data_IF_719595001365
#
_entry.id   IF_719595001365
#
_cell.length_a   1.000
_cell.length_b   1.000
_cell.length_c   1.000
_cell.angle_alpha   90.00
_cell.angle_beta   90.00
_cell.angle_gamma   90.00
#
_symmetry.space_group_name_H-M   'P 1'
#
loop_
_entity.id
_entity.type
_entity.pdbx_description
1 polymer ?
#
# COMPACT_ATOMS: atom_id res chain seq x y z
N UNK A 1 -28.31 -8.06 -3.94
CA UNK A 1 -27.74 -8.33 -2.67
C UNK A 1 -28.27 -7.39 -1.42
N UNK A 2 -28.72 -7.14 -0.35
CA UNK A 2 -28.74 -5.98 0.68
C UNK A 2 -27.11 -5.34 1.18
N UNK A 3 -26.99 -4.08 0.97
CA UNK A 3 -25.54 -3.36 1.33
C UNK A 3 -25.62 -3.39 2.54
N UNK A 4 -26.45 -3.43 3.63
CA UNK A 4 -26.84 -3.36 5.49
C UNK A 4 -26.07 -4.63 5.65
N UNK A 5 -25.74 -5.70 5.34
CA UNK A 5 -25.72 -6.82 6.01
C UNK A 5 -23.64 -6.91 6.21
N UNK A 6 -23.72 -7.44 7.30
CA UNK A 6 -22.08 -7.38 7.82
C UNK A 6 -20.80 -7.65 6.51
N UNK A 7 -21.62 -8.99 6.51
CA UNK A 7 -20.69 -9.63 5.38
C UNK A 7 -20.95 -9.29 3.81
N UNK A 8 -21.78 -8.55 3.25
CA UNK A 8 -21.54 -8.09 1.99
C UNK A 8 -20.51 -8.20 0.98
N UNK A 9 -19.49 -7.08 1.89
CA UNK A 9 -18.68 -7.26 0.66
C UNK A 9 -17.58 -8.25 0.62
N UNK A 10 -17.50 -8.88 1.74
CA UNK A 10 -16.31 -10.44 1.85
C UNK A 10 -17.46 -11.53 0.93
N UNK A 11 -18.82 -11.51 0.86
CA UNK A 11 -19.44 -12.19 -0.42
C UNK A 11 -19.43 -11.66 -1.82
N UNK A 12 -19.34 -10.57 -1.99
CA UNK A 12 -19.46 -9.97 -3.38
C UNK A 12 -17.73 -10.21 -3.75
N UNK A 13 -16.71 -9.75 -2.65
CA UNK A 13 -15.54 -10.26 -3.56
C UNK A 13 -15.65 -11.45 -3.66
N UNK A 14 -15.85 -12.14 -2.69
CA UNK A 14 -15.84 -13.73 -3.26
C UNK A 14 -16.30 -13.89 -4.64
N UNK A 15 -17.45 -13.46 -5.03
CA UNK A 15 -18.48 -13.80 -5.89
C UNK A 15 -17.85 -13.32 -6.86
N UNK A 16 -16.96 -12.07 -7.05
CA UNK A 16 -16.10 -11.65 -7.96
C UNK A 16 -14.72 -12.20 -8.53
N UNK A 17 -14.20 -12.47 -7.43
CA UNK A 17 -12.86 -13.46 -7.51
C UNK A 17 -13.41 -14.69 -7.86
N UNK A 18 -14.51 -15.47 -7.93
CA UNK A 18 -15.06 -16.97 -8.52
C UNK A 18 -15.67 -16.77 -9.82
N UNK A 19 -16.16 -15.48 -10.50
CA UNK A 19 -16.05 -15.14 -11.66
C UNK A 19 -15.03 -15.05 -12.62
N UNK A 20 -14.13 -14.18 -11.99
CA UNK A 20 -12.49 -14.08 -12.59
C UNK A 20 -11.56 -15.42 -12.04
N UNK A 21 -11.90 -16.37 -11.60
CA UNK A 21 -10.89 -16.98 -11.14
C UNK A 21 -9.69 -17.37 -11.97
N UNK A 22 -9.78 -17.77 -13.68
CA UNK A 22 -8.68 -17.96 -14.52
C UNK A 22 -7.93 -16.22 -14.89
N UNK A 23 -8.70 -15.26 -14.84
CA UNK A 23 -8.23 -14.04 -15.30
C UNK A 23 -7.29 -13.16 -13.88
N UNK A 24 -7.89 -13.33 -12.88
CA UNK A 24 -7.32 -13.25 -11.82
C UNK A 24 -5.69 -13.34 -11.38
N UNK A 25 -5.43 -12.42 -11.14
CA UNK A 25 -4.03 -12.13 -10.27
C UNK A 25 -2.71 -12.65 -12.08
N UNK A 26 -3.41 -12.97 -13.55
CA UNK A 26 -2.97 -12.87 -14.74
C UNK A 26 -3.14 -11.82 -15.48
N UNK A 27 -4.06 -11.45 -15.43
CA UNK A 27 -4.44 -9.72 -15.99
C UNK A 27 -5.51 -8.72 -15.15
N UNK A 28 -6.32 -9.76 -14.38
CA UNK A 28 -6.92 -8.45 -14.00
C UNK A 28 -6.80 -8.62 -12.32
N UNK A 29 -6.86 -7.56 -12.02
CA UNK A 29 -6.94 -7.36 -10.28
C UNK A 29 -8.45 -6.38 -9.72
N UNK A 30 -9.13 -7.00 -9.03
CA UNK A 30 -10.18 -6.89 -8.16
C UNK A 30 -10.52 -6.39 -7.02
N UNK A 31 -11.06 -5.34 -7.02
CA UNK A 31 -11.47 -4.98 -4.98
C UNK A 31 -12.29 -4.29 -5.58
N UNK A 32 -13.45 -4.91 -4.88
CA UNK A 32 -15.13 -4.67 -4.71
C UNK A 32 -15.80 -4.58 -6.43
N UNK A 33 -15.87 -3.51 -6.22
CA UNK A 33 -16.34 -2.96 -8.17
C UNK A 33 -15.53 -2.47 -8.61
N UNK A 34 -14.17 -2.14 -7.93
CA UNK A 34 -13.01 -1.52 -9.26
C UNK A 34 -12.13 -2.54 -9.59
N UNK A 35 -12.06 -2.92 -11.09
CA UNK A 35 -11.21 -4.03 -11.92
C UNK A 35 -10.44 -3.40 -12.82
N UNK A 36 -9.43 -3.89 -12.18
CA UNK A 36 -8.29 -2.74 -12.92
C UNK A 36 -8.08 -4.11 -13.86
N UNK A 37 -7.71 -4.06 -15.45
CA UNK A 37 -7.32 -4.72 -16.69
C UNK A 37 -5.92 -4.50 -17.30
N UNK A 38 -4.63 -5.40 -16.70
CA UNK A 38 -3.50 -4.69 -16.91
C UNK A 38 -2.67 -5.86 -18.11
N UNK A 39 -1.71 -5.12 -18.74
CA UNK A 39 -0.78 -5.95 -19.99
C UNK A 39 0.23 -5.09 -20.21
N UNK A 40 1.28 -5.88 -20.76
CA UNK A 40 2.42 -5.12 -21.55
C UNK A 40 2.25 -5.07 -23.43
N UNK A 41 0.95 -5.48 -23.45
CA UNK A 41 0.81 -5.57 -24.86
C UNK A 41 -1.07 -5.10 -25.12
N UNK A 42 -0.68 -4.41 -26.02
CA UNK A 42 -1.97 -3.78 -26.85
C UNK A 42 -3.02 -4.49 -27.55
N UNK A 43 -2.64 -5.36 -28.17
CA UNK A 43 -3.38 -6.63 -28.89
C UNK A 43 -4.05 -7.08 -27.64
N UNK A 44 -3.44 -8.08 -26.54
CA UNK A 44 -3.39 -8.46 -25.60
C UNK A 44 -4.35 -8.47 -24.87
N UNK A 45 -4.54 -6.24 -24.47
CA UNK A 45 -5.50 -5.90 -24.06
C UNK A 45 -6.74 -6.17 -23.70
N UNK A 46 -6.82 -5.92 -25.76
CA UNK A 46 -8.36 -5.99 -26.71
C UNK A 46 -9.14 -7.40 -26.00
N UNK A 47 -8.16 -8.29 -26.12
CA UNK A 47 -8.78 -9.63 -25.47
C UNK A 47 -9.35 -9.75 -24.36
N UNK A 48 -8.12 -9.47 -23.76
CA UNK A 48 -8.65 -9.56 -22.08
C UNK A 48 -9.41 -8.60 -21.60
N UNK A 49 -9.90 -7.41 -22.20
CA UNK A 49 -11.23 -6.87 -22.28
C UNK A 49 -12.38 -7.54 -22.43
N UNK A 50 -12.39 -7.77 -23.43
CA UNK A 50 -13.68 -8.82 -24.13
C UNK A 50 -13.89 -9.97 -23.44
N UNK A 51 -13.01 -10.26 -22.89
CA UNK A 51 -13.08 -11.76 -21.89
C UNK A 51 -13.43 -11.81 -20.75
N UNK A 52 -13.28 -10.23 -19.95
CA UNK A 52 -14.14 -9.59 -18.62
C UNK A 52 -15.66 -9.22 -19.11
N UNK A 53 -15.41 -8.52 -20.23
CA UNK A 53 -16.89 -8.04 -20.64
C UNK A 53 -17.71 -9.53 -20.91
N UNK A 54 -17.14 -10.47 -21.43
CA UNK A 54 -18.24 -11.88 -21.94
C UNK A 54 -18.07 -12.65 -19.92
N UNK A 55 -17.38 -12.44 -19.41
CA UNK A 55 -17.43 -13.06 -17.75
C UNK A 55 -18.75 -12.28 -17.34
N UNK A 56 -19.33 -10.91 -17.70
CA UNK A 56 -20.40 -10.30 -16.98
C UNK A 56 -21.54 -10.68 -17.58
N UNK A 57 -21.50 -10.65 -19.44
CA UNK A 57 -22.77 -11.00 -19.38
C UNK A 57 -23.04 -12.47 -19.42
N UNK A 58 -21.65 -13.50 -19.12
CA UNK A 58 -22.56 -14.64 -18.58
C UNK A 58 -23.43 -14.87 -17.26
N UNK A 59 -23.14 -14.05 -16.31
CA UNK A 59 -23.46 -14.22 -15.34
C UNK A 59 -24.90 -12.95 -14.88
N UNK A 60 -24.95 -12.00 -15.87
CA UNK A 60 -25.96 -11.03 -15.77
C UNK A 60 -25.43 -9.76 -15.07
N UNK A 61 -24.36 -9.70 -15.07
CA UNK A 61 -23.84 -7.82 -14.52
C UNK A 61 -23.68 -6.99 -15.35
N UNK A 62 -24.50 -5.95 -15.01
CA UNK A 62 -24.56 -5.19 -15.98
C UNK A 62 -23.58 -4.04 -15.56
N UNK A 63 -22.74 -3.37 -16.58
CA UNK A 63 -21.75 -1.99 -15.97
C UNK A 63 -22.30 -0.94 -16.36
N UNK A 64 -21.44 0.34 -16.09
CA UNK A 64 -22.08 1.52 -16.71
C UNK A 64 -20.58 2.20 -17.54
N UNK A 65 -21.04 2.05 -18.83
CA UNK A 65 -19.72 1.85 -20.06
C UNK A 65 -19.62 3.31 -19.92
N UNK A 66 -20.52 4.50 -19.19
CA UNK A 66 -19.60 6.06 -19.08
C UNK A 66 -18.51 6.04 -18.15
N UNK A 67 -18.39 5.67 -17.10
CA UNK A 67 -17.32 4.92 -16.18
C UNK A 67 -16.10 4.35 -16.50
N UNK A 68 -16.40 3.47 -17.42
CA UNK A 68 -15.14 2.56 -18.25
C UNK A 68 -13.67 3.83 -18.74
N UNK A 69 -12.61 3.58 -18.14
CA UNK A 69 -11.28 4.31 -19.00
C UNK A 69 -10.51 3.04 -19.44
N UNK A 70 -10.31 3.31 -21.03
CA UNK A 70 -10.10 2.19 -22.08
C UNK A 70 -8.67 2.38 -22.26
N UNK A 71 -7.49 1.61 -22.46
CA UNK A 71 -6.36 2.45 -23.17
C UNK A 71 -5.25 3.64 -22.55
N UNK A 72 -5.74 3.71 -21.07
CA UNK A 72 -4.87 4.65 -20.69
C UNK A 72 -3.70 4.20 -19.83
N UNK A 73 -2.51 4.87 -20.44
CA UNK A 73 -0.92 4.97 -19.32
C UNK A 73 -0.81 4.86 -18.53
N UNK A 74 -2.18 5.99 -18.17
CA UNK A 74 -2.06 6.57 -15.79
C UNK A 74 -3.45 6.22 -15.71
N UNK A 75 -3.35 5.34 -14.44
CA UNK A 75 -4.90 5.55 -14.50
C UNK A 75 -4.67 5.61 -12.99
N UNK A 76 -5.89 5.68 -11.99
CA UNK A 76 -5.77 6.40 -10.72
C UNK A 76 -7.16 4.60 -10.48
N UNK A 77 -6.02 3.94 -9.57
CA UNK A 77 -6.67 2.55 -8.71
C UNK A 77 -6.45 2.52 -6.99
N UNK A 78 -7.57 2.54 -6.30
CA UNK A 78 -7.53 2.74 -4.95
C UNK A 78 -6.36 3.53 -4.53
N UNK A 79 -6.62 4.82 -4.61
CA UNK A 79 -6.30 6.16 -4.22
C UNK A 79 -5.05 6.23 -4.82
N UNK A 80 -3.94 5.23 -5.62
CA UNK A 80 -3.09 5.02 -5.91
C UNK A 80 -3.37 5.86 -7.68
N UNK A 81 -1.94 6.32 -8.37
CA UNK A 81 -1.90 6.38 -9.95
C UNK A 81 -0.47 5.31 -10.44
N UNK A 82 -1.34 4.58 -10.87
CA UNK A 82 -0.59 3.50 -11.51
C UNK A 82 -0.04 4.15 -13.00
N UNK A 83 1.17 3.90 -13.70
CA UNK A 83 1.77 3.98 -14.73
C UNK A 83 2.90 3.22 -15.17
N UNK A 84 3.23 2.98 -16.42
CA UNK A 84 4.60 1.77 -16.66
C UNK A 84 5.58 2.13 -16.02
N UNK A 85 6.13 3.17 -15.34
CA UNK A 85 7.06 3.70 -14.43
C UNK A 85 6.94 3.35 -12.84
N UNK A 86 5.59 2.74 -12.82
CA UNK A 86 5.49 2.58 -11.14
C UNK A 86 4.34 3.10 -10.99
N UNK A 87 4.33 3.17 -9.28
CA UNK A 87 3.25 3.03 -8.38
C UNK A 87 3.08 4.58 -8.07
N UNK A 88 2.61 5.65 -8.00
CA UNK A 88 2.93 6.85 -7.03
C UNK A 88 1.42 7.30 -6.32
N UNK A 89 1.34 8.22 -4.69
CA UNK A 89 0.10 8.42 -4.39
C UNK A 89 -0.53 9.63 -5.12
N UNK A 90 -1.68 9.90 -4.97
CA UNK A 90 -2.46 10.92 -5.67
C UNK A 90 -2.32 11.88 -5.38
N UNK A 91 -2.02 12.85 -6.69
CA UNK A 91 -1.78 14.13 -5.73
C UNK A 91 -2.64 15.11 -4.78
N UNK A 92 -3.55 15.33 -5.04
CA UNK A 92 -4.69 15.32 -4.18
C UNK A 92 -4.48 14.84 -2.79
N UNK A 93 -4.41 13.41 -2.31
CA UNK A 93 -4.05 13.18 -1.38
C UNK A 93 -2.68 14.09 -0.95
N UNK A 94 -1.58 14.21 -1.24
CA UNK A 94 -0.41 14.44 -1.07
C UNK A 94 -0.82 16.28 -0.38
N UNK A 95 -1.63 16.73 -1.56
CA UNK A 95 -2.26 18.52 -1.18
C UNK A 95 -2.85 18.37 0.19
N UNK A 96 -3.71 16.98 0.83
CA UNK A 96 -4.50 17.15 1.75
C UNK A 96 -3.52 16.90 2.86
N UNK A 97 -2.15 16.04 2.84
CA UNK A 97 -1.14 15.66 3.57
C UNK A 97 -0.21 17.57 3.72
N UNK A 98 -0.19 17.95 2.42
CA UNK A 98 0.02 18.76 2.77
C UNK A 98 0.16 20.33 3.39
N UNK A 99 -1.51 20.66 3.63
CA UNK A 99 -2.34 21.78 4.19
C UNK A 99 -3.19 21.13 5.28
N UNK A 100 -2.61 19.61 5.70
CA UNK A 100 -3.03 19.18 7.12
C UNK A 100 -2.75 20.05 8.40
N UNK A 101 -3.67 20.49 9.39
CA UNK A 101 -3.62 21.30 10.04
C UNK A 101 -2.92 21.06 11.76
N UNK A 102 -2.22 21.87 12.17
CA UNK A 102 -1.45 21.53 13.92
C UNK A 102 -2.56 21.28 13.88
N UNK A 103 -2.25 19.73 14.67
CA UNK A 103 -3.04 19.15 15.65
C UNK A 103 -3.44 19.49 16.87
N UNK A 104 -4.67 19.88 17.49
CA UNK A 104 -5.17 20.49 18.47
C UNK A 104 -5.51 19.76 19.90
N UNK A 105 -5.87 18.61 19.58
CA UNK A 105 -5.96 17.23 20.16
C UNK A 105 -5.76 15.52 19.77
N UNK A 106 -5.81 14.98 20.32
CA UNK A 106 -5.60 13.32 20.36
C UNK A 106 -6.04 12.88 19.55
N UNK A 107 -7.36 13.24 18.92
CA UNK A 107 -8.09 13.03 17.61
C UNK A 107 -7.74 13.33 16.42
N UNK A 108 -7.23 14.80 16.60
CA UNK A 108 -6.42 14.95 15.27
C UNK A 108 -5.29 14.29 14.88
N UNK A 109 -4.30 13.93 15.99
CA UNK A 109 -3.16 13.07 15.59
C UNK A 109 -3.67 11.63 15.11
N UNK A 110 -5.10 11.16 15.63
CA UNK A 110 -5.65 9.63 15.42
C UNK A 110 -6.04 9.86 13.94
N UNK A 111 -6.92 10.46 13.78
CA UNK A 111 -7.00 10.87 11.97
C UNK A 111 -5.79 10.94 11.32
N UNK A 112 -5.03 11.80 11.80
CA UNK A 112 -3.44 11.84 10.94
C UNK A 112 -3.08 10.86 10.36
N UNK A 113 -2.83 10.36 11.51
CA UNK A 113 -1.61 9.06 11.38
C UNK A 113 -2.62 8.08 10.74
N UNK A 114 -4.20 7.76 11.08
CA UNK A 114 -4.51 6.59 10.31
C UNK A 114 -4.48 7.07 8.65
N UNK A 115 -4.77 9.05 8.00
CA UNK A 115 -4.43 8.87 6.65
C UNK A 115 -3.50 8.64 6.33
N UNK A 116 -2.08 8.94 7.32
CA UNK A 116 -0.92 8.59 6.89
C UNK A 116 -0.19 7.21 6.82
N UNK A 117 -0.66 6.48 7.31
CA UNK A 117 -0.60 4.38 7.60
C UNK A 117 -0.94 4.09 6.30
N UNK A 118 -1.65 4.75 5.54
CA UNK A 118 -2.58 3.95 3.88
C UNK A 118 -1.24 3.88 3.24
N UNK A 119 -0.62 5.27 3.28
CA UNK A 119 0.63 5.38 2.31
C UNK A 119 1.99 5.02 2.89
N UNK A 120 1.90 4.65 4.18
CA UNK A 120 3.67 4.20 5.06
C UNK A 120 4.55 3.38 4.24
N UNK A 121 3.89 2.82 2.76
CA UNK A 121 4.87 1.89 2.14
C UNK A 121 5.72 2.78 1.17
N UNK A 122 5.44 4.14 1.25
CA UNK A 122 6.48 5.04 0.34
C UNK A 122 7.02 5.90 1.09
N UNK A 123 7.54 5.56 2.75
CA UNK A 123 7.88 6.31 3.26
C UNK A 123 9.21 5.28 4.08
N UNK A 124 10.72 5.88 4.31
CA UNK A 124 11.51 4.76 4.77
C UNK A 124 11.42 5.22 6.45
N UNK A 125 11.78 4.50 7.24
CA UNK A 125 11.66 4.52 8.32
C UNK A 125 10.25 5.10 9.20
N UNK A 126 9.26 5.10 8.36
CA UNK A 126 7.69 5.38 9.07
C UNK A 126 7.87 5.16 10.23
N UNK A 127 8.00 3.80 10.95
CA UNK A 127 7.23 3.34 12.40
C UNK A 127 8.72 4.40 13.34
N UNK A 128 9.70 4.81 12.74
CA UNK A 128 10.09 5.29 13.37
C UNK A 128 10.16 6.70 13.85
N UNK A 129 9.53 7.43 12.79
CA UNK A 129 8.83 9.18 12.43
C UNK A 129 7.75 8.63 13.50
N UNK A 130 6.85 7.96 13.34
CA UNK A 130 5.30 8.01 14.22
C UNK A 130 5.51 7.71 15.48
N UNK A 131 6.58 6.90 15.72
CA UNK A 131 6.33 6.39 17.41
C UNK A 131 6.25 7.27 18.54
N UNK A 132 6.73 8.61 18.13
CA UNK A 132 6.53 9.84 18.99
C UNK A 132 5.09 10.49 19.09
N UNK A 133 4.98 9.94 17.83
CA UNK A 133 3.30 10.83 17.42
C UNK A 133 2.51 9.77 18.43
N UNK A 134 2.52 8.84 18.02
CA UNK A 134 1.79 7.37 19.01
C UNK A 134 1.78 7.50 20.87
N UNK A 135 2.90 7.98 20.71
CA UNK A 135 2.90 7.87 22.68
C UNK A 135 1.98 9.43 23.20
N UNK A 136 1.65 10.14 21.97
CA UNK A 136 0.43 10.91 22.50
C UNK A 136 -0.97 10.46 22.30
N UNK A 137 -1.14 9.79 21.60
CA UNK A 137 -2.42 8.85 21.58
C UNK A 137 -2.96 7.76 22.80
N UNK A 138 -1.91 7.44 23.44
CA UNK A 138 -2.08 6.33 24.79
C UNK A 138 -2.76 7.29 25.76
N UNK A 139 -3.44 6.42 26.83
CA UNK A 139 -4.25 6.52 27.52
C UNK A 139 -3.68 7.50 28.44
N UNK A 140 -4.18 7.84 29.45
CA UNK A 140 -3.70 8.52 30.82
C UNK A 140 -2.57 9.60 30.10
N UNK A 141 -1.60 10.06 28.99
CA UNK A 141 -0.71 10.74 29.10
C UNK A 141 -1.87 12.12 28.45
N UNK A 142 -1.16 13.03 29.32
CA UNK A 142 -1.82 14.35 29.32
C UNK A 142 -1.05 15.26 27.40
N UNK A 143 -2.09 15.42 26.87
CA UNK A 143 -2.11 16.25 25.76
C UNK A 143 -0.77 17.30 25.90
N UNK A 144 0.19 16.99 25.66
CA UNK A 144 1.19 18.51 25.30
C UNK A 144 2.05 18.32 24.17
N UNK A 145 0.88 19.31 22.86
CA UNK A 145 2.06 19.22 21.34
C UNK A 145 2.98 20.13 21.84
N UNK A 146 4.10 19.84 21.97
CA UNK A 146 5.20 20.93 22.00
C UNK A 146 6.34 21.10 20.32
N UNK A 147 7.27 21.40 20.61
CA UNK A 147 7.85 22.08 19.80
C UNK A 147 8.62 20.65 18.90
N UNK A 148 9.05 19.37 19.56
CA UNK A 148 9.45 18.34 19.59
C UNK A 148 8.85 17.65 18.87
N UNK A 149 7.63 17.31 18.85
CA UNK A 149 6.43 16.34 18.31
C UNK A 149 5.71 17.41 16.61
N UNK A 150 5.62 18.66 16.41
CA UNK A 150 5.86 19.78 15.84
C UNK A 150 6.75 19.46 14.66
N UNK A 151 7.70 18.96 15.08
CA UNK A 151 8.79 18.75 14.37
C UNK A 151 8.71 17.73 13.61
N UNK A 152 8.58 16.29 14.38
CA UNK A 152 8.08 15.12 13.75
C UNK A 152 6.63 15.48 12.66
N UNK A 153 5.80 15.53 12.98
CA UNK A 153 4.62 15.91 12.18
C UNK A 153 5.48 16.82 10.93
N UNK A 154 5.92 17.91 10.95
CA UNK A 154 6.35 18.55 10.08
C UNK A 154 7.42 17.88 9.21
N UNK A 155 8.38 17.03 9.70
CA UNK A 155 9.31 16.02 9.31
C UNK A 155 8.27 14.68 7.97
N UNK A 156 7.25 14.60 8.73
CA UNK A 156 6.52 13.36 7.84
C UNK A 156 5.99 14.00 7.08
N UNK A 157 5.15 15.25 7.18
CA UNK A 157 4.38 16.30 6.05
C UNK A 157 5.22 16.41 4.95
N UNK A 158 6.60 16.50 5.00
CA UNK A 158 7.97 16.60 4.35
C UNK A 158 8.33 15.33 3.57
N UNK A 159 8.03 14.52 4.41
CA UNK A 159 8.49 12.98 4.02
C UNK A 159 7.25 12.59 2.65
N UNK A 160 6.23 12.84 2.74
CA UNK A 160 5.10 12.44 2.07
C UNK A 160 4.80 13.35 0.63
N UNK A 161 5.71 14.63 0.41
CA UNK A 161 6.19 15.33 -0.33
C UNK A 161 6.92 14.84 -1.03
N UNK A 162 8.05 14.58 -0.58
CA UNK A 162 9.24 13.54 -1.41
C UNK A 162 9.15 12.64 -1.79
N UNK A 163 7.88 11.81 -1.91
CA UNK A 163 7.97 10.15 -1.90
C UNK A 163 8.78 10.34 -3.40
N UNK A 164 9.40 8.66 -3.42
CA UNK A 164 9.66 8.55 -4.88
C UNK A 164 8.61 7.48 -5.29
N UNK A 165 8.75 7.03 -6.43
CA UNK A 165 8.06 6.24 -7.63
C UNK A 165 8.02 4.96 -7.03
N UNK A 166 7.08 4.49 -6.75
CA UNK A 166 7.21 2.60 -6.47
C UNK A 166 7.65 1.78 -7.56
N UNK A 167 8.56 1.19 -8.28
CA UNK A 167 8.68 0.48 -9.34
C UNK A 167 7.63 -0.96 -8.86
N UNK A 168 6.89 -1.61 -10.17
CA UNK A 168 6.18 -2.61 -10.25
C UNK A 168 6.96 -3.84 -9.86
N UNK A 169 6.21 -4.37 -9.15
CA UNK A 169 6.80 -6.11 -9.44
C UNK A 169 7.23 -6.67 -10.64
N UNK A 170 8.32 -7.33 -10.95
CA UNK A 170 8.61 -8.00 -12.02
C UNK A 170 9.05 -9.81 -11.60
N UNK A 171 7.87 -10.94 -11.58
CA UNK A 171 8.08 -11.92 -11.46
C UNK A 171 9.43 -12.29 -11.56
N UNK A 172 10.07 -13.01 -11.35
CA UNK A 172 11.56 -13.54 -11.28
C UNK A 172 12.65 -12.48 -11.85
N UNK A 173 12.39 -11.64 -11.52
CA UNK A 173 13.38 -10.49 -11.46
C UNK A 173 14.47 -10.86 -10.03
N UNK A 174 15.66 -10.63 -9.95
CA UNK A 174 16.24 -10.49 -8.90
C UNK A 174 15.87 -9.44 -7.87
N UNK A 175 16.07 -9.96 -6.67
CA UNK A 175 15.44 -8.96 -5.48
C UNK A 175 16.72 -8.40 -4.63
N UNK A 176 16.97 -7.44 -4.37
CA UNK A 176 17.46 -6.73 -3.21
C UNK A 176 16.62 -6.36 -2.11
N UNK A 177 16.93 -7.02 -0.74
CA UNK A 177 16.26 -6.60 0.68
C UNK A 177 17.41 -6.57 1.45
N UNK A 178 17.56 -4.92 1.83
CA UNK A 178 18.25 -4.42 2.67
C UNK A 178 17.37 -4.30 3.91
N UNK A 179 17.81 -4.66 4.84
CA UNK A 179 16.88 -4.84 6.27
C UNK A 179 18.42 -4.05 7.51
N UNK A 180 17.17 -3.28 8.47
CA UNK A 180 17.96 -2.82 9.60
C UNK A 180 17.30 -2.98 10.85
N UNK A 181 17.87 -2.79 11.70
CA UNK A 181 17.08 -2.77 12.98
C UNK A 181 17.14 -2.13 14.14
N UNK A 182 17.20 -1.39 14.80
CA UNK A 182 16.53 -0.32 15.83
C UNK A 182 16.20 -0.90 17.25
N UNK A 183 16.12 -0.19 18.09
CA UNK A 183 15.71 -0.73 19.29
C UNK A 183 14.68 -0.99 19.54
N UNK A 184 13.77 -0.09 18.89
CA UNK A 184 12.47 0.06 18.78
C UNK A 184 11.74 -0.40 17.33
N UNK A 185 12.37 -0.40 16.13
CA UNK A 185 11.73 -0.16 15.11
C UNK A 185 12.76 -1.43 14.09
N UNK A 186 11.71 -2.24 13.15
CA UNK A 186 12.70 -2.83 12.25
C UNK A 186 12.06 -2.33 11.09
N UNK A 187 13.07 -2.06 10.22
CA UNK A 187 13.13 -1.37 8.37
C UNK A 187 13.17 -2.41 7.33
N UNK A 188 12.87 -2.50 6.53
CA UNK A 188 13.04 -2.91 5.59
C UNK A 188 13.03 -2.60 4.14
N UNK A 189 14.20 -2.53 3.29
CA UNK A 189 13.59 -1.89 1.52
C UNK A 189 13.81 -3.38 0.73
N UNK A 190 12.63 -3.58 -0.06
CA UNK A 190 12.85 -4.04 -1.36
C UNK A 190 13.20 -3.28 -1.87
N UNK A 191 13.96 -4.05 -3.21
CA UNK A 191 14.45 -3.24 -4.01
C UNK A 191 14.80 -4.25 -5.52
N UNK A 192 14.57 -4.21 -7.24
CA UNK A 192 14.84 -5.50 -7.97
C UNK A 192 15.83 -4.48 -8.37
N UNK A 193 16.61 -5.67 -9.35
CA UNK A 193 17.11 -5.06 -9.97
C UNK A 193 16.82 -5.55 -11.57
N UNK A 194 16.80 -4.42 -12.72
CA UNK A 194 16.26 -4.58 -13.94
C UNK A 194 17.41 -4.35 -14.67
N UNK A 195 16.89 -5.20 -15.97
CA UNK A 195 17.77 -5.54 -16.96
C UNK A 195 18.97 -4.91 -17.28
N UNK A 196 19.10 -3.56 -17.05
CA UNK A 196 20.35 -2.56 -17.47
C UNK A 196 20.48 -3.02 -15.97
N UNK A 197 21.02 -3.43 -15.21
CA UNK A 197 21.30 -3.94 -13.88
C UNK A 197 21.25 -2.47 -12.70
N UNK A 198 20.22 -1.56 -13.22
CA UNK A 198 19.74 -0.49 -12.54
C UNK A 198 19.49 -1.20 -11.05
N UNK A 199 19.38 -0.64 -9.61
CA UNK A 199 18.04 -1.03 -8.52
C UNK A 199 17.24 -0.10 -8.46
N UNK A 200 15.81 -0.75 -8.81
CA UNK A 200 14.56 0.52 -8.49
C UNK A 200 13.89 -0.24 -7.49
N UNK A 201 13.43 0.89 -6.38
CA UNK A 201 12.65 0.20 -5.03
C UNK A 201 11.43 0.19 -5.56
N UNK A 202 10.62 -0.66 -4.89
CA UNK A 202 9.75 -1.64 -4.76
C UNK A 202 8.62 -1.23 -3.40
N UNK A 203 9.13 -0.84 -2.65
CA UNK A 203 8.50 -0.78 -1.12
C UNK A 203 9.21 -0.69 -0.40
N UNK A 204 9.06 -0.12 1.23
CA UNK A 204 9.29 0.60 2.22
C UNK A 204 8.84 -0.49 3.07
N UNK A 205 9.06 -1.03 4.03
CA UNK A 205 8.50 -1.42 5.64
C UNK A 205 9.06 -0.86 6.57
N UNK A 206 8.21 -0.83 7.59
CA UNK A 206 8.75 -0.35 8.60
C UNK A 206 7.84 -1.12 9.87
N UNK A 207 8.38 -1.58 11.10
CA UNK A 207 7.08 -2.05 11.88
C UNK A 207 7.92 -1.82 13.52
N UNK A 208 7.34 -1.62 14.19
CA UNK A 208 7.63 -1.11 15.56
C UNK A 208 7.58 -2.33 16.52
N UNK A 209 8.79 -2.90 17.40
CA UNK A 209 9.02 -3.94 17.99
C UNK A 209 8.14 -3.77 19.65
N UNK A 210 7.31 -4.29 19.69
CA UNK A 210 6.75 -4.93 21.01
C UNK A 210 7.51 -5.27 22.15
N UNK A 211 7.85 -5.04 23.05
CA UNK A 211 8.62 -5.17 24.45
C UNK A 211 9.10 -6.52 24.46
N UNK A 212 8.23 -7.25 23.99
CA UNK A 212 8.51 -9.43 24.26
C UNK A 212 8.84 -9.81 23.29
N UNK A 213 8.95 -8.81 21.98
CA UNK A 213 9.86 -9.10 20.73
C UNK A 213 10.79 -8.69 20.65
N UNK A 214 11.28 -7.83 21.94
CA UNK A 214 12.74 -7.65 22.23
C UNK A 214 13.78 -8.68 22.44
N UNK A 215 13.06 -9.47 23.58
CA UNK A 215 13.94 -10.87 24.18
C UNK A 215 13.78 -11.81 22.99
N UNK A 216 13.06 -12.12 21.68
CA UNK A 216 13.16 -12.97 20.84
C UNK A 216 13.76 -12.18 19.88
N UNK A 217 14.13 -10.97 19.43
CA UNK A 217 15.08 -10.31 18.31
C UNK A 217 16.47 -10.32 19.31
N UNK A 218 16.94 -10.04 20.66
CA UNK A 218 18.44 -10.27 20.47
C UNK A 218 18.53 -11.48 20.34
N UNK A 219 18.02 -12.51 20.22
CA UNK A 219 18.66 -14.63 20.40
C UNK A 219 18.38 -14.39 18.65
N UNK A 220 17.77 -13.61 18.01
CA UNK A 220 17.09 -14.32 16.80
C UNK A 220 17.79 -13.34 15.36
N UNK A 221 17.75 -12.11 15.60
CA UNK A 221 18.17 -11.15 15.20
C UNK A 221 18.37 -11.40 13.73
N UNK A 222 19.14 -12.06 13.47
CA UNK A 222 18.91 -12.90 11.90
C UNK A 222 17.58 -13.54 11.27
N UNK A 223 17.17 -14.40 11.98
CA UNK A 223 16.00 -15.61 11.72
C UNK A 223 14.73 -14.76 12.00
N UNK A 224 14.06 -13.83 12.60
CA UNK A 224 13.32 -12.82 12.45
C UNK A 224 13.16 -12.19 11.13
N UNK A 225 13.79 -11.66 10.64
CA UNK A 225 13.78 -11.02 9.50
C UNK A 225 13.71 -12.02 8.39
N UNK A 226 14.12 -12.94 8.45
CA UNK A 226 13.95 -13.75 7.44
C UNK A 226 12.80 -14.29 6.96
N UNK A 227 12.03 -14.80 8.14
CA UNK A 227 10.72 -15.47 8.47
C UNK A 227 9.82 -14.62 8.12
N UNK A 228 9.60 -12.70 9.06
CA UNK A 228 8.85 -12.42 8.89
C UNK A 228 8.54 -11.44 7.17
N UNK A 229 9.47 -11.52 6.37
CA UNK A 229 10.18 -10.74 5.37
C UNK A 229 9.26 -12.26 4.15
N UNK A 230 10.20 -13.47 3.73
CA UNK A 230 9.37 -14.44 3.76
C UNK A 230 7.14 -14.07 3.35
N UNK A 231 6.99 -13.95 4.90
CA UNK A 231 5.64 -14.15 4.57
C UNK A 231 5.12 -12.21 3.74
N UNK A 232 6.23 -11.43 3.87
CA UNK A 232 5.77 -10.23 3.51
C UNK A 232 5.54 -10.40 2.05
N UNK A 233 6.44 -11.14 1.71
CA UNK A 233 6.27 -11.37 -0.14
C UNK A 233 5.15 -11.68 -0.13
N UNK A 234 4.60 -12.90 0.24
CA UNK A 234 3.15 -13.87 0.13
C UNK A 234 2.25 -12.53 0.46
N UNK A 235 2.01 -11.16 1.29
CA UNK A 235 1.40 -10.47 1.35
C UNK A 235 0.77 -9.30 1.21
N UNK A 236 2.34 -9.04 0.16
CA UNK A 236 1.97 -8.02 -0.92
C UNK A 236 1.79 -7.69 -1.85
N UNK A 237 1.52 -9.56 -2.46
CA UNK A 237 0.50 -9.54 -3.71
C UNK A 237 -0.16 -10.53 -3.98
N UNK A 238 -0.96 -10.66 -2.17
CA UNK A 238 -2.20 -10.48 -2.33
C UNK A 238 -3.40 -9.59 -2.53
N UNK A 239 -2.70 -8.64 -2.79
CA UNK A 239 -3.87 -7.32 -3.20
C UNK A 239 -4.53 -7.45 -4.43
#
# INVERSE_FOLDING_TARGET
MSFNLTNTLIAFQQFMNNIFSNLLDVCVVIYLDDILIYLNNMPEHYWHVKEVLKCFHKVGLYTKAEKYEFHFKLVEYLEYILSPSGLTMFNDKVKIIQDWLEPKKVKNIQSFLGFANFYHWFIFNYSDIIISLICLIWKNIPWKFNSSYRDIFNSLKKAFTSVSILTHWIPNAQLIMKTDALDYTLTAILSIVNDDNEIHLVVFHSHTLLWWSWIITYITRNCLLSSKLSRFGDTIWKV
#
